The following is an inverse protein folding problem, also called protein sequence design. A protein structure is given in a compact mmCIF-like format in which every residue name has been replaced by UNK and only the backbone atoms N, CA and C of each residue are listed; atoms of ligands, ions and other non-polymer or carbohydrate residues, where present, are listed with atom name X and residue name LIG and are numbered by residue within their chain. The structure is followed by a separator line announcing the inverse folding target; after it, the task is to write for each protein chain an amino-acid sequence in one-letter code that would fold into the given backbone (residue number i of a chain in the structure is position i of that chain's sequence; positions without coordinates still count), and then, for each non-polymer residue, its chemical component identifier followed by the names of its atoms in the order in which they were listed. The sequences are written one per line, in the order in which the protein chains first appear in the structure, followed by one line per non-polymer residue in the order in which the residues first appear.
data_IF_329558009154
#
_entry.id   IF_329558009154
#
_cell.length_a   1.000
_cell.length_b   1.000
_cell.length_c   1.000
_cell.angle_alpha   90.00
_cell.angle_beta   90.00
_cell.angle_gamma   90.00
#
_symmetry.space_group_name_H-M   'P 1'
#
loop_
_entity.id
_entity.type
_entity.pdbx_description
1 polymer ?
#
# COMPACT_ATOMS: atom_id res chain seq x y z
N UNK A 1 22.48 -4.52 23.23
CA UNK A 1 21.24 -3.45 23.49
C UNK A 1 20.09 -4.61 22.73
N UNK A 2 19.08 -4.65 23.75
CA UNK A 2 17.97 -4.79 23.80
C UNK A 2 16.60 -4.63 22.33
N UNK A 3 16.86 -5.93 21.99
CA UNK A 3 15.96 -5.43 20.69
C UNK A 3 14.56 -4.57 20.41
N UNK A 4 13.96 -5.02 21.50
CA UNK A 4 12.65 -3.71 21.78
C UNK A 4 13.13 -2.25 21.80
N UNK A 5 13.93 -1.95 22.41
CA UNK A 5 14.34 -0.82 22.54
C UNK A 5 15.57 0.02 20.92
N UNK A 6 15.91 -0.65 21.05
CA UNK A 6 16.65 -0.78 19.33
C UNK A 6 15.22 -0.12 18.28
N UNK A 7 14.40 -1.07 18.39
CA UNK A 7 13.21 -0.94 17.46
C UNK A 7 12.54 0.28 17.70
N UNK A 8 12.39 0.70 19.10
CA UNK A 8 11.78 2.23 19.06
C UNK A 8 12.56 2.93 18.32
N UNK A 9 13.71 3.43 18.26
CA UNK A 9 14.51 4.50 17.96
C UNK A 9 14.72 3.71 16.40
N UNK A 10 14.75 2.79 15.23
CA UNK A 10 14.24 2.36 14.32
C UNK A 10 13.35 3.18 14.06
N UNK A 11 12.37 3.03 14.45
CA UNK A 11 10.54 3.57 14.35
C UNK A 11 10.80 4.97 14.08
N UNK A 12 11.31 5.74 15.42
CA UNK A 12 11.89 7.17 15.41
C UNK A 12 12.00 7.74 14.03
N UNK A 13 13.43 6.85 14.15
CA UNK A 13 13.98 7.36 12.49
C UNK A 13 13.21 7.29 11.39
N UNK A 14 11.98 6.19 11.08
CA UNK A 14 11.47 5.85 10.28
C UNK A 14 10.19 7.14 10.61
N UNK A 15 9.71 7.69 11.21
CA UNK A 15 9.34 8.79 11.17
C UNK A 15 9.80 10.07 10.95
N UNK A 16 11.14 10.22 11.51
CA UNK A 16 11.99 11.43 10.99
C UNK A 16 12.10 11.36 9.31
N UNK A 17 12.15 10.54 8.77
CA UNK A 17 12.50 10.08 7.48
C UNK A 17 10.86 9.96 6.46
N UNK A 18 9.65 11.10 7.24
CA UNK A 18 8.43 10.92 6.93
C UNK A 18 8.24 9.53 6.11
N UNK A 19 8.41 8.41 6.60
CA UNK A 19 7.41 7.01 6.45
C UNK A 19 6.35 7.15 6.73
N UNK A 20 5.24 6.85 5.98
CA UNK A 20 3.94 6.67 6.37
C UNK A 20 3.12 5.70 7.51
N UNK A 21 2.40 6.38 8.41
CA UNK A 21 1.87 5.23 8.99
C UNK A 21 1.84 3.68 8.95
N UNK A 22 1.39 3.53 7.58
CA UNK A 22 1.11 1.88 6.98
C UNK A 22 2.42 1.23 7.17
N UNK A 23 3.80 1.95 6.48
CA UNK A 23 5.09 1.54 6.25
C UNK A 23 5.51 1.59 7.47
N UNK A 24 5.64 2.41 8.54
CA UNK A 24 5.98 2.09 9.95
C UNK A 24 5.25 1.01 11.03
N UNK A 25 3.80 1.37 10.53
CA UNK A 25 3.06 0.11 11.28
C UNK A 25 3.86 -1.24 10.73
N UNK A 26 4.09 -1.35 9.46
CA UNK A 26 4.45 -2.98 8.80
C UNK A 26 5.98 -2.72 9.35
N UNK A 27 6.62 -2.09 9.59
CA UNK A 27 8.36 -2.24 9.91
C UNK A 27 8.00 -2.70 11.50
N UNK A 28 7.29 -2.06 12.56
CA UNK A 28 7.10 -2.44 13.64
C UNK A 28 6.66 -4.00 13.59
N UNK A 29 5.35 -4.45 13.21
CA UNK A 29 4.71 -5.11 13.60
C UNK A 29 5.70 -6.65 12.85
N UNK A 30 5.91 -6.73 12.06
CA UNK A 30 7.31 -7.52 11.26
C UNK A 30 8.37 -8.25 12.09
N UNK A 31 9.01 -6.79 12.95
CA UNK A 31 10.14 -6.92 13.48
C UNK A 31 9.76 -7.67 14.58
N UNK A 32 8.80 -7.30 15.66
CA UNK A 32 8.02 -7.55 16.74
C UNK A 32 7.84 -8.93 16.45
N UNK A 33 7.00 -9.56 15.62
CA UNK A 33 6.88 -10.82 15.25
C UNK A 33 8.28 -11.95 14.89
N UNK A 34 9.21 -11.42 14.27
CA UNK A 34 10.52 -11.89 14.46
C UNK A 34 11.46 -12.01 15.67
N UNK A 35 11.19 -10.95 16.46
CA UNK A 35 11.95 -11.13 18.02
C UNK A 35 11.21 -11.90 18.77
N UNK A 36 10.00 -12.45 19.33
CA UNK A 36 9.08 -13.09 19.77
C UNK A 36 9.45 -14.32 19.22
N UNK A 37 9.57 -14.96 17.67
CA UNK A 37 10.27 -16.01 17.98
C UNK A 37 11.17 -16.17 18.72
N UNK A 38 12.46 -15.18 17.91
CA UNK A 38 13.78 -15.68 18.30
C UNK A 38 13.56 -15.34 20.07
N UNK A 39 13.16 -15.11 20.58
CA UNK A 39 13.19 -15.01 22.10
C UNK A 39 12.07 -16.33 22.44
N UNK A 40 11.21 -16.88 21.69
CA UNK A 40 10.83 -18.00 21.97
C UNK A 40 11.32 -19.59 22.08
N UNK A 41 12.15 -19.48 20.87
CA UNK A 41 12.61 -20.43 20.06
C UNK A 41 14.23 -20.63 20.36
N UNK A 42 15.43 -19.10 20.86
CA UNK A 42 16.63 -19.27 20.93
C UNK A 42 16.51 -18.40 22.50
N UNK A 43 15.37 -17.89 23.11
CA UNK A 43 16.16 -16.92 24.38
C UNK A 43 16.83 -16.20 23.93
N UNK A 44 16.34 -15.00 22.98
CA UNK A 44 17.64 -13.94 22.47
C UNK A 44 16.92 -13.22 22.39
N UNK A 45 16.90 -11.67 23.05
CA UNK A 45 16.48 -10.64 23.42
C UNK A 45 17.49 -9.40 22.70
N UNK A 46 19.03 -10.15 22.74
CA UNK A 46 19.93 -8.90 22.73
C UNK A 46 20.46 -8.82 21.15
N UNK A 47 20.65 -7.73 20.41
CA UNK A 47 20.70 -7.63 19.21
C UNK A 47 22.32 -8.36 18.47
N UNK A 48 22.88 -8.09 18.85
CA UNK A 48 24.38 -9.07 19.31
C UNK A 48 24.38 -10.29 19.27
N UNK A 49 23.44 -11.02 19.85
CA UNK A 49 23.38 -12.71 20.02
C UNK A 49 22.23 -12.99 18.52
N UNK A 50 21.92 -12.02 17.53
CA UNK A 50 21.41 -12.48 16.22
C UNK A 50 22.47 -12.77 15.59
N UNK A 51 22.35 -14.07 14.84
CA UNK A 51 23.31 -14.90 13.79
C UNK A 51 22.25 -15.07 12.65
N UNK A 52 22.66 -14.86 10.92
CA UNK A 52 22.34 -14.91 9.71
C UNK A 52 21.72 -16.85 10.53
N UNK A 53 22.06 -17.50 10.90
CA UNK A 53 21.73 -18.87 11.01
C UNK A 53 19.67 -18.74 11.85
N UNK A 54 19.52 -17.77 12.88
CA UNK A 54 18.11 -17.40 13.40
C UNK A 54 17.57 -16.92 12.57
N UNK A 55 18.36 -16.49 11.53
CA UNK A 55 17.17 -15.58 10.69
C UNK A 55 16.78 -16.75 9.83
N UNK A 56 17.61 -17.66 8.86
CA UNK A 56 17.49 -18.60 8.22
C UNK A 56 15.89 -19.34 9.24
N UNK A 57 16.40 -19.97 10.26
CA UNK A 57 15.63 -20.70 10.88
C UNK A 57 14.03 -20.08 10.84
N UNK A 58 13.92 -18.50 11.01
CA UNK A 58 12.69 -17.95 11.00
C UNK A 58 11.90 -17.66 9.71
N UNK A 59 12.79 -17.81 8.42
CA UNK A 59 12.29 -18.32 7.49
C UNK A 59 11.76 -19.43 7.03
N UNK A 60 12.52 -20.38 7.73
CA UNK A 60 12.11 -21.94 7.20
C UNK A 60 10.38 -21.91 8.44
N UNK A 61 10.65 -21.57 9.41
CA UNK A 61 9.08 -21.61 10.13
C UNK A 61 8.49 -20.88 9.70
N UNK A 62 8.09 -19.68 8.93
CA UNK A 62 7.46 -19.37 7.89
C UNK A 62 7.04 -20.26 6.51
N UNK A 63 8.06 -20.82 6.52
CA UNK A 63 7.42 -21.83 4.88
C UNK A 63 6.65 -22.80 5.74
N UNK A 64 7.22 -23.57 6.91
CA UNK A 64 6.05 -24.32 7.64
C UNK A 64 4.91 -24.75 7.77
N UNK A 65 5.07 -22.95 8.35
CA UNK A 65 3.23 -22.04 8.66
C UNK A 65 2.56 -22.19 7.23
N UNK A 66 3.19 -22.40 6.04
CA UNK A 66 2.75 -22.47 4.28
C UNK A 66 2.23 -20.84 4.22
N UNK A 67 2.88 -20.30 4.49
CA UNK A 67 3.53 -18.50 4.43
C UNK A 67 3.43 -18.80 2.81
N UNK A 68 2.83 -17.65 1.99
CA UNK A 68 3.34 -17.34 0.69
C UNK A 68 4.99 -16.89 0.43
N UNK A 69 5.68 -17.10 -0.62
CA UNK A 69 6.62 -16.27 -0.23
C UNK A 69 6.91 -14.99 -0.64
N UNK A 70 5.82 -14.41 -1.17
CA UNK A 70 6.09 -13.01 -1.53
C UNK A 70 5.13 -12.66 0.56
N UNK A 71 4.72 -13.49 1.17
CA UNK A 71 4.57 -12.91 2.70
C UNK A 71 5.93 -12.89 3.50
N UNK A 72 6.82 -13.76 2.91
CA UNK A 72 8.15 -13.93 3.81
C UNK A 72 9.29 -13.09 2.95
N UNK A 73 9.42 -12.65 1.61
CA UNK A 73 10.14 -11.91 1.12
C UNK A 73 9.98 -10.52 1.81
N UNK A 74 8.61 -10.23 2.07
CA UNK A 74 8.21 -8.96 2.63
C UNK A 74 8.67 -8.63 3.77
N UNK A 75 8.30 -10.00 4.61
CA UNK A 75 8.97 -10.00 6.11
C UNK A 75 10.76 -10.22 6.42
N UNK A 76 10.82 -10.40 5.36
CA UNK A 76 12.78 -10.33 5.03
C UNK A 76 13.01 -8.79 4.77
N UNK A 77 12.42 -8.31 4.05
CA UNK A 77 12.66 -6.61 3.35
C UNK A 77 12.28 -5.53 4.65
N UNK A 78 11.48 -6.00 5.76
CA UNK A 78 11.31 -5.25 7.02
C UNK A 78 12.39 -5.66 8.09
N UNK A 79 12.70 -6.91 8.02
CA UNK A 79 14.31 -6.79 9.09
C UNK A 79 15.53 -6.60 8.80
N UNK A 80 15.13 -6.91 6.86
CA UNK A 80 16.75 -6.70 6.82
C UNK A 80 16.75 -4.78 6.90
N UNK A 81 15.73 -3.76 6.34
CA UNK A 81 15.32 -2.44 7.19
C UNK A 81 15.89 -1.78 8.26
N UNK A 82 15.69 -3.14 9.04
CA UNK A 82 15.69 -2.72 11.17
C UNK A 82 17.47 -3.04 10.97
N UNK A 83 18.09 -4.44 10.53
CA UNK A 83 19.48 -4.26 10.47
C UNK A 83 20.43 -3.94 9.97
N UNK A 84 20.08 -3.14 8.66
CA UNK A 84 19.91 -1.79 7.99
C UNK A 84 20.72 -0.60 8.70
N UNK A 85 19.77 -0.41 9.39
CA UNK A 85 19.34 0.82 9.93
C UNK A 85 20.80 0.64 11.65
N UNK A 86 20.29 -0.45 12.34
CA UNK A 86 21.56 -1.04 13.35
C UNK A 86 22.71 -0.50 12.53
N UNK A 87 23.33 -0.80 11.16
CA UNK A 87 24.48 -0.75 10.37
C UNK A 87 24.79 0.90 10.78
N UNK A 88 24.00 1.19 10.16
CA UNK A 88 23.98 2.53 10.00
C UNK A 88 24.41 3.61 11.60
N UNK A 89 23.65 3.01 12.35
CA UNK A 89 23.86 3.41 13.72
C UNK A 89 24.64 3.14 14.34
N UNK A 90 25.68 1.91 13.96
CA UNK A 90 27.19 1.43 14.38
C UNK A 90 27.13 0.41 15.54
N UNK A 91 25.33 0.12 15.39
CA UNK A 91 25.33 -0.54 16.93
C UNK A 91 25.79 -2.14 16.25
N UNK A 92 26.14 -2.83 15.16
CA UNK A 92 26.31 -3.88 14.53
C UNK A 92 27.58 -3.46 13.34
N UNK A 93 28.87 -4.37 13.57
CA UNK A 93 29.84 -4.23 12.82
C UNK A 93 29.61 -4.77 11.23
N UNK A 94 28.47 -5.81 11.63
CA UNK A 94 28.55 -7.15 10.19
C UNK A 94 26.58 -6.90 10.32
N UNK A 95 26.39 -6.90 8.92
CA UNK A 95 24.87 -7.42 9.14
C UNK A 95 24.63 -8.86 8.73
N UNK A 96 23.96 -9.07 9.62
CA UNK A 96 23.56 -10.97 10.07
C UNK A 96 22.50 -11.27 8.61
N UNK A 97 21.45 -9.92 7.97
CA UNK A 97 20.72 -10.58 6.87
C UNK A 97 21.28 -10.52 5.64
N UNK A 98 23.14 -10.09 4.99
CA UNK A 98 23.32 -10.49 3.85
C UNK A 98 23.29 -11.98 3.43
N UNK A 99 23.46 -13.15 4.71
CA UNK A 99 23.69 -14.25 4.63
C UNK A 99 22.06 -15.06 3.93
N UNK A 100 21.63 -14.12 3.99
CA UNK A 100 19.88 -14.86 4.03
C UNK A 100 19.24 -14.66 2.37
N UNK A 101 19.10 -15.17 1.64
CA UNK A 101 18.36 -15.69 0.16
C UNK A 101 17.50 -14.59 0.51
N UNK A 102 17.17 -14.56 -0.77
CA UNK A 102 15.33 -14.17 -0.83
C UNK A 102 14.51 -15.50 -1.32
N UNK A 103 13.41 -16.17 -1.08
CA UNK A 103 12.79 -16.97 -1.25
C UNK A 103 12.18 -16.81 -2.97
N UNK A 104 12.39 -17.95 -3.73
CA UNK A 104 11.51 -17.88 -5.07
C UNK A 104 9.56 -17.55 -5.55
N UNK A 105 9.98 -16.62 -5.81
CA UNK A 105 8.39 -15.86 -5.82
C UNK A 105 7.67 -16.42 -7.12
N UNK A 106 6.53 -17.39 -7.44
CA UNK A 106 5.91 -17.39 -8.39
C UNK A 106 5.63 -16.02 -9.37
N UNK A 107 6.04 -15.95 -10.61
CA UNK A 107 5.49 -15.01 -11.55
C UNK A 107 4.10 -15.06 -11.17
N UNK A 108 2.87 -14.16 -10.77
CA UNK A 108 1.61 -13.32 -10.82
C UNK A 108 1.66 -13.10 -12.26
N UNK A 109 0.67 -13.95 -12.87
CA UNK A 109 0.24 -12.93 -14.13
C UNK A 109 -0.88 -12.30 -14.35
N UNK A 110 -0.60 -11.19 -13.91
CA UNK A 110 -2.27 -9.65 -14.04
C UNK A 110 -2.94 -10.25 -15.41
N UNK A 111 -3.67 -10.45 -15.16
CA UNK A 111 -4.85 -10.83 -15.81
C UNK A 111 -5.47 -9.27 -16.45
N UNK A 112 -5.50 -8.95 -17.47
CA UNK A 112 -5.90 -7.85 -18.01
C UNK A 112 -7.49 -7.63 -18.15
N UNK A 113 -8.15 -6.50 -17.92
CA UNK A 113 -9.81 -6.92 -18.67
C UNK A 113 -9.76 -6.74 -20.35
N UNK A 114 -10.26 -7.43 -21.14
CA UNK A 114 -10.82 -6.85 -22.53
C UNK A 114 -11.99 -5.83 -22.65
N UNK A 115 -11.81 -5.36 -23.88
CA UNK A 115 -12.64 -4.00 -24.04
C UNK A 115 -14.16 -4.35 -23.92
N UNK A 116 -14.63 -6.01 -24.02
CA UNK A 116 -16.10 -6.13 -23.63
C UNK A 116 -16.34 -6.70 -22.23
N UNK A 117 -15.66 -7.26 -21.31
CA UNK A 117 -15.48 -7.27 -19.78
C UNK A 117 -15.60 -5.81 -19.48
N UNK A 118 -14.88 -4.77 -20.03
CA UNK A 118 -14.77 -3.46 -19.73
C UNK A 118 -16.29 -2.52 -19.99
N UNK A 119 -16.80 -2.76 -21.02
CA UNK A 119 -18.46 -2.01 -21.54
C UNK A 119 -19.58 -3.35 -20.78
N UNK A 120 -19.25 -4.48 -20.33
CA UNK A 120 -19.90 -5.29 -19.18
C UNK A 120 -20.00 -4.57 -17.73
N UNK A 121 -19.22 -4.59 -17.20
CA UNK A 121 -18.64 -3.74 -16.34
C UNK A 121 -19.35 -2.12 -16.20
N UNK A 122 -19.09 -1.37 -16.90
CA UNK A 122 -19.83 -0.38 -17.18
C UNK A 122 -21.31 -0.03 -17.10
N UNK A 123 -21.84 -1.63 -18.10
CA UNK A 123 -23.41 -1.59 -18.59
C UNK A 123 -24.28 -1.94 -17.42
N UNK A 124 -23.65 -2.90 -15.79
CA UNK A 124 -24.14 -3.05 -15.00
C UNK A 124 -25.40 -1.78 -14.04
N UNK A 125 -24.64 -0.85 -14.29
CA UNK A 125 -25.00 0.28 -13.34
C UNK A 125 -25.85 1.32 -14.56
N UNK A 126 -26.89 1.60 -14.33
CA UNK A 126 -27.51 2.40 -15.34
C UNK A 126 -28.08 3.81 -15.25
N UNK A 127 -27.85 4.46 -13.75
CA UNK A 127 -27.62 5.69 -13.22
C UNK A 127 -29.31 6.26 -12.52
N UNK A 128 -29.69 5.16 -12.42
CA UNK A 128 -30.85 5.04 -11.74
C UNK A 128 -30.85 5.54 -10.29
N UNK A 129 -30.06 5.35 -9.66
CA UNK A 129 -29.71 5.64 -8.10
C UNK A 129 -28.27 6.73 -8.22
N UNK A 130 -27.80 7.21 -6.73
CA UNK A 130 -26.89 7.67 -6.55
C UNK A 130 -26.05 6.50 -6.76
N UNK A 131 -26.17 5.59 -5.82
CA UNK A 131 -25.10 4.37 -5.42
C UNK A 131 -24.73 3.93 -6.80
N UNK A 132 -25.69 3.80 -8.07
CA UNK A 132 -25.30 3.40 -9.38
C UNK A 132 -24.73 3.88 -10.29
N UNK A 133 -24.75 5.25 -10.30
CA UNK A 133 -23.99 6.62 -10.65
C UNK A 133 -22.96 6.80 -10.52
N UNK A 134 -22.88 6.65 -9.18
CA UNK A 134 -21.27 6.71 -8.21
C UNK A 134 -20.04 5.92 -8.53
N UNK A 135 -21.05 4.11 -8.76
CA UNK A 135 -20.18 2.79 -8.86
C UNK A 135 -19.89 3.05 -10.59
N UNK A 136 -20.70 3.57 -11.30
CA UNK A 136 -20.62 3.78 -12.63
C UNK A 136 -19.31 4.55 -13.20
N UNK A 137 -19.08 6.12 -12.67
CA UNK A 137 -18.38 7.18 -12.36
C UNK A 137 -17.04 6.24 -12.06
N UNK A 138 -17.26 5.74 -10.89
CA UNK A 138 -15.86 5.31 -10.38
C UNK A 138 -14.88 4.32 -11.04
N UNK A 139 -15.77 3.03 -11.94
CA UNK A 139 -15.21 2.61 -12.56
C UNK A 139 -14.54 3.47 -14.09
N UNK A 140 -15.63 3.83 -14.30
CA UNK A 140 -14.95 4.80 -15.59
C UNK A 140 -13.74 5.49 -15.44
N UNK A 141 -13.82 6.31 -14.39
CA UNK A 141 -12.57 7.30 -13.63
C UNK A 141 -11.45 5.79 -13.44
N UNK A 142 -11.51 4.84 -13.03
CA UNK A 142 -10.33 3.96 -12.63
C UNK A 142 -10.00 3.58 -14.21
N UNK A 143 -10.23 3.25 -15.04
CA UNK A 143 -10.41 3.04 -16.17
C UNK A 143 -9.37 4.15 -17.19
N UNK A 144 -10.15 5.11 -17.44
CA UNK A 144 -9.92 6.66 -17.85
C UNK A 144 -8.27 7.06 -17.89
N UNK A 145 -8.46 6.73 -16.47
CA UNK A 145 -7.07 7.87 -15.85
C UNK A 145 -5.99 6.74 -15.12
N UNK A 146 -6.01 5.23 -14.89
CA UNK A 146 -5.26 4.60 -14.48
C UNK A 146 -4.96 4.93 -12.70
N UNK A 147 -5.69 5.60 -12.20
CA UNK A 147 -5.86 5.86 -10.70
C UNK A 147 -5.56 4.62 -9.88
N UNK A 148 -4.46 4.66 -8.86
CA UNK A 148 -4.74 3.50 -8.23
C UNK A 148 -5.62 3.93 -7.21
N UNK A 149 -6.32 2.38 -6.44
CA UNK A 149 -7.22 2.95 -4.99
C UNK A 149 -6.98 4.04 -4.16
N UNK A 150 -5.83 4.14 -3.76
CA UNK A 150 -5.43 4.75 -2.75
C UNK A 150 -5.49 6.86 -3.24
N UNK A 151 -5.01 7.14 -4.38
CA UNK A 151 -5.10 8.08 -5.26
C UNK A 151 -6.91 8.63 -5.89
N UNK A 152 -7.65 7.24 -5.51
CA UNK A 152 -9.06 7.94 -5.93
C UNK A 152 -9.94 8.19 -4.83
N UNK A 153 -9.52 7.63 -3.43
CA UNK A 153 -10.02 7.86 -2.29
C UNK A 153 -9.61 8.74 -1.51
N UNK A 154 -8.27 9.83 -2.15
CA UNK A 154 -8.09 10.85 -1.15
C UNK A 154 -8.05 11.85 -2.37
N UNK A 155 -8.87 11.81 -3.24
CA UNK A 155 -8.62 12.67 -4.75
C UNK A 155 -9.54 13.75 -4.13
N UNK A 156 -8.90 15.66 -3.59
CA UNK A 156 -10.02 16.62 -3.54
C UNK A 156 -10.64 16.92 -4.71
N UNK A 157 -11.34 18.04 -4.44
CA UNK A 157 -12.27 19.09 -5.12
C UNK A 157 -10.77 19.61 -5.98
N UNK A 158 -9.98 20.51 -5.39
CA UNK A 158 -9.56 21.14 -6.24
C UNK A 158 -8.24 20.80 -6.77
N UNK A 159 -8.14 19.48 -7.35
CA UNK A 159 -7.27 18.52 -8.17
C UNK A 159 -8.13 17.88 -9.20
N UNK A 160 -9.20 18.40 -9.43
CA UNK A 160 -10.34 18.11 -10.49
C UNK A 160 -10.45 19.46 -11.53
N UNK A 161 -10.00 19.50 -12.64
CA UNK A 161 -9.66 21.13 -13.70
C UNK A 161 -11.12 20.26 -14.40
N UNK A 162 -11.28 21.34 -15.53
CA UNK A 162 -12.63 20.98 -16.77
C UNK A 162 -11.66 20.03 -17.44
N UNK A 163 -10.72 19.83 -17.62
CA UNK A 163 -9.73 18.78 -18.86
C UNK A 163 -8.95 18.08 -18.31
N UNK A 164 -8.52 18.15 -17.02
CA UNK A 164 -7.55 17.11 -16.02
C UNK A 164 -7.70 17.03 -14.65
N UNK A 165 -7.11 16.58 -14.19
CA UNK A 165 -7.03 15.76 -12.49
C UNK A 165 -5.55 15.40 -12.38
N UNK A 166 -5.13 16.05 -11.08
CA UNK A 166 -4.25 16.18 -10.28
C UNK A 166 -4.55 14.73 -9.30
N UNK A 167 -3.50 13.44 -10.07
CA UNK A 167 -3.25 12.13 -9.08
C UNK A 167 -2.24 12.61 -8.13
N UNK A 168 -2.15 12.49 -6.92
CA UNK A 168 -1.07 12.05 -5.89
C UNK A 168 -0.75 10.64 -5.18
N UNK A 169 0.57 10.41 -6.07
CA UNK A 169 0.99 8.85 -6.28
C UNK A 169 1.84 8.73 -4.92
N UNK A 170 2.29 6.99 -4.66
CA UNK A 170 3.13 6.92 -3.90
C UNK A 170 4.33 7.72 -3.63
N UNK A 171 5.12 8.49 -2.81
CA UNK A 171 6.69 9.45 -2.60
C UNK A 171 5.92 10.55 -2.87
N UNK A 172 4.94 11.07 -2.68
CA UNK A 172 4.64 12.26 -3.17
C UNK A 172 4.78 12.45 -4.58
N UNK A 173 4.48 11.80 -5.73
CA UNK A 173 4.85 12.19 -6.92
C UNK A 173 3.33 12.57 -7.64
N UNK A 174 3.21 13.73 -8.01
CA UNK A 174 2.57 14.19 -8.55
C UNK A 174 2.14 13.82 -10.16
N UNK A 175 1.01 13.67 -10.64
CA UNK A 175 1.16 13.76 -12.04
C UNK A 175 -0.56 13.81 -12.57
N UNK A 176 -0.47 14.92 -14.02
CA UNK A 176 -1.94 14.75 -14.45
C UNK A 176 -2.05 14.45 -15.22
N UNK A 177 -3.34 14.31 -15.38
CA UNK A 177 -4.18 12.87 -16.32
C UNK A 177 -5.27 13.45 -16.93
N UNK A 178 -5.10 13.51 -18.33
CA UNK A 178 -6.43 14.25 -19.05
C UNK A 178 -7.73 13.61 -18.63
N UNK A 179 -8.75 13.93 -18.74
CA UNK A 179 -10.10 13.55 -18.52
C UNK A 179 -10.91 13.43 -20.36
N UNK A 180 -11.14 12.63 -20.57
CA UNK A 180 -11.99 11.88 -21.99
C UNK A 180 -13.21 12.29 -21.76
N UNK A 181 -14.20 13.04 -23.03
CA UNK A 181 -15.28 12.66 -23.23
C UNK A 181 -16.41 11.81 -22.75
N UNK A 182 -16.21 10.86 -22.38
CA UNK A 182 -16.66 9.80 -21.71
C UNK A 182 -16.89 9.73 -20.08
N UNK A 183 -15.92 10.17 -19.31
CA UNK A 183 -15.43 10.30 -18.19
C UNK A 183 -16.44 11.66 -17.66
N UNK A 184 -15.89 12.68 -18.60
CA UNK A 184 -16.89 14.12 -18.31
C UNK A 184 -18.30 13.68 -18.36
N UNK A 185 -18.58 13.40 -19.24
CA UNK A 185 -20.28 12.88 -19.58
C UNK A 185 -20.65 12.34 -17.98
N UNK A 186 -20.49 11.21 -17.61
CA UNK A 186 -20.12 10.19 -16.23
C UNK A 186 -20.21 11.36 -15.16
N UNK A 187 -19.08 12.37 -14.68
CA UNK A 187 -19.17 12.75 -13.88
C UNK A 187 -20.55 14.59 -14.07
N UNK A 188 -20.75 15.04 -15.30
CA UNK A 188 -21.67 15.55 -15.53
C UNK A 188 -23.04 15.23 -14.62
N UNK A 189 -23.46 13.69 -14.78
CA UNK A 189 -24.32 12.94 -14.52
C UNK A 189 -24.43 12.86 -13.19
N UNK A 190 -23.29 11.98 -12.45
CA UNK A 190 -23.30 11.96 -11.15
C UNK A 190 -23.21 13.36 -10.51
N UNK A 191 -23.19 14.43 -10.87
CA UNK A 191 -23.10 15.58 -10.67
C UNK A 191 -24.55 15.70 -10.17
N UNK A 192 -25.57 16.01 -11.08
CA UNK A 192 -27.03 15.80 -10.89
C UNK A 192 -27.57 15.24 -9.95
N UNK A 193 -27.27 14.23 -10.34
CA UNK A 193 -27.50 12.99 -9.05
C UNK A 193 -27.42 13.27 -7.60
N UNK A 194 -26.53 13.74 -7.31
CA UNK A 194 -25.96 14.38 -6.13
C UNK A 194 -27.05 15.84 -5.25
N UNK A 195 -27.05 16.56 -6.48
CA UNK A 195 -27.78 18.20 -6.19
C UNK A 195 -29.08 17.93 -6.16
N UNK A 196 -29.57 16.67 -6.83
CA UNK A 196 -31.04 15.97 -6.51
C UNK A 196 -31.49 15.48 -5.45
N UNK A 197 -30.46 14.49 -4.67
CA UNK A 197 -31.01 13.60 -3.49
C UNK A 197 -30.06 14.52 -2.56
N UNK A 198 -30.14 15.90 -2.50
CA UNK A 198 -29.67 16.36 -0.98
C UNK A 198 -27.91 15.49 -0.56
N UNK A 199 -27.13 14.68 -1.64
CA UNK A 199 -25.81 14.21 -0.57
C UNK A 199 -24.60 14.83 -0.41
N UNK A 200 -25.04 16.22 -0.36
CA UNK A 200 -23.83 17.20 0.02
C UNK A 200 -22.92 16.80 1.25
N UNK A 201 -23.57 16.32 2.04
CA UNK A 201 -22.88 15.62 3.46
C UNK A 201 -21.71 14.53 3.04
N UNK A 202 -22.32 14.39 1.95
CA UNK A 202 -21.04 12.60 1.18
C UNK A 202 -20.52 12.88 0.06
N UNK A 203 -20.47 14.18 0.16
CA UNK A 203 -19.32 14.79 -0.81
C UNK A 203 -17.78 14.49 -0.80
N UNK A 204 -17.55 14.35 0.60
CA UNK A 204 -15.59 13.98 0.92
C UNK A 204 -15.60 12.80 0.43
N UNK A 205 -16.03 11.75 -0.38
CA UNK A 205 -15.77 10.55 -1.07
C UNK A 205 -15.53 10.99 -2.67
N UNK A 206 -16.53 11.64 -3.24
CA UNK A 206 -16.57 11.56 -4.57
C UNK A 206 -16.99 12.74 -5.54
N UNK A 207 -15.66 13.76 -5.98
CA UNK A 207 -15.67 14.15 -7.36
C UNK A 207 -17.02 15.04 -8.17
N UNK A 208 -17.07 16.27 -7.03
CA UNK A 208 -17.73 17.28 -7.61
C UNK A 208 -17.59 18.37 -7.23
N UNK A 209 -17.65 19.33 -8.24
CA UNK A 209 -17.74 20.79 -8.33
C UNK A 209 -16.53 21.41 -9.77
N UNK A 210 -17.20 21.70 -10.68
CA UNK A 210 -18.16 22.60 -10.31
C UNK A 210 -19.39 22.04 -10.94
#
# INVERSE_FOLDING_TARGET
MELNDVLKEFIFDCEVKNYSEKTIKGYRNNNILFFNYLNKEFNITELESIKSMHIKKYFKFLMQKRCKPTYANAVLKTVRAFFKYCMEEEYLEENPCLKVGWQKEGKVIINTFTDTEIVNMLEVYKFTTYLEARNKMLIAFLIDTGARNNETCTLLKDDIKDKTIMLRGKGNKERQVSVSPLLKKYMMRLRKCIIQNDYLSEIKIILVVY
#
